data_IF_928544581262
#
_entry.id   IF_928544581262
#
_cell.length_a   1.000
_cell.length_b   1.000
_cell.length_c   1.000
_cell.angle_alpha   90.00
_cell.angle_beta   90.00
_cell.angle_gamma   90.00
#
_symmetry.space_group_name_H-M   'P 1'
#
loop_
_entity.id
_entity.type
_entity.pdbx_description
1 polymer ?
#
# COMPACT_ATOMS: atom_id res chain seq x y z
N UNK A 1 80.31 13.11 25.47
CA UNK A 1 80.06 13.68 24.58
C UNK A 1 79.64 13.22 23.27
N UNK A 2 78.71 13.21 23.09
CA UNK A 2 78.56 12.78 21.32
C UNK A 2 77.60 12.96 21.45
N UNK A 3 76.33 13.90 20.49
CA UNK A 3 74.74 13.93 19.98
C UNK A 3 75.01 13.56 18.67
N UNK A 4 74.33 12.59 17.95
CA UNK A 4 73.30 13.07 16.87
C UNK A 4 72.15 12.95 16.59
N UNK A 5 71.55 14.47 16.46
CA UNK A 5 70.95 14.77 15.20
C UNK A 5 69.45 14.47 14.87
N UNK A 6 68.65 15.33 15.17
CA UNK A 6 67.45 15.06 14.73
C UNK A 6 66.74 14.49 13.65
N UNK A 7 66.61 13.75 12.76
CA UNK A 7 65.48 13.19 11.30
C UNK A 7 64.11 13.24 11.67
N UNK A 8 63.65 14.80 11.04
CA UNK A 8 61.56 14.60 11.32
C UNK A 8 60.90 13.98 10.01
N UNK A 9 61.01 12.95 10.36
CA UNK A 9 59.96 12.61 9.46
C UNK A 9 58.13 12.85 9.30
N UNK A 10 57.86 13.61 8.28
CA UNK A 10 56.87 13.65 8.29
C UNK A 10 55.83 12.34 7.70
N UNK A 11 54.63 11.80 8.20
CA UNK A 11 54.08 10.53 7.57
C UNK A 11 52.61 11.17 7.81
N UNK A 12 52.41 12.02 6.72
CA UNK A 12 50.59 11.98 6.38
C UNK A 12 50.17 10.48 5.79
N UNK A 13 48.83 10.52 5.87
CA UNK A 13 47.44 9.99 5.53
C UNK A 13 47.56 7.87 5.69
N UNK A 14 46.39 7.87 5.83
CA UNK A 14 45.27 8.00 5.92
C UNK A 14 44.17 7.24 6.64
N UNK A 15 43.35 8.14 7.38
CA UNK A 15 42.37 7.09 7.85
C UNK A 15 41.01 7.03 7.22
N UNK A 16 40.68 6.05 6.60
CA UNK A 16 39.49 5.52 5.65
C UNK A 16 38.50 5.12 6.87
N UNK A 17 37.35 5.94 6.92
CA UNK A 17 36.32 5.84 8.09
C UNK A 17 35.53 5.25 6.96
N UNK A 18 35.08 4.20 7.07
CA UNK A 18 33.59 3.75 6.21
C UNK A 18 32.69 3.88 6.94
N UNK A 19 31.95 4.41 6.37
CA UNK A 19 30.60 4.82 6.76
C UNK A 19 29.70 3.42 6.74
N UNK A 20 29.01 2.83 7.38
CA UNK A 20 28.17 1.98 6.98
C UNK A 20 26.88 3.07 7.46
N UNK A 21 26.52 3.80 6.04
CA UNK A 21 25.09 4.19 6.17
C UNK A 21 24.07 3.12 6.20
N UNK A 22 23.76 2.49 7.50
CA UNK A 22 22.13 1.62 7.88
C UNK A 22 21.36 2.79 7.70
N UNK A 23 20.35 2.15 6.43
CA UNK A 23 19.15 2.58 6.51
C UNK A 23 18.57 2.48 7.89
N UNK A 24 18.16 3.61 8.42
CA UNK A 24 17.45 3.27 9.53
C UNK A 24 15.76 3.77 9.22
N UNK A 25 15.07 2.17 9.58
CA UNK A 25 13.93 1.58 9.25
C UNK A 25 13.39 2.89 10.88
N UNK A 26 12.57 4.27 10.49
CA UNK A 26 11.23 4.99 10.93
C UNK A 26 10.33 3.66 12.06
N UNK A 27 10.85 4.02 13.25
CA UNK A 27 9.82 2.94 13.84
C UNK A 27 8.55 3.67 13.95
N UNK A 28 7.54 3.41 13.31
CA UNK A 28 6.49 3.85 13.65
C UNK A 28 6.15 3.19 14.81
N UNK A 29 5.19 4.11 15.93
CA UNK A 29 4.63 4.43 16.99
C UNK A 29 3.86 2.83 17.25
N UNK A 30 3.12 2.50 16.63
CA UNK A 30 2.75 1.11 16.78
C UNK A 30 3.07 -0.42 15.74
N UNK A 31 3.43 -1.15 17.17
CA UNK A 31 4.08 -2.24 16.55
C UNK A 31 3.78 -2.87 16.19
N UNK A 32 2.39 -2.76 15.32
CA UNK A 32 1.73 -3.88 14.63
C UNK A 32 1.91 -3.24 13.29
N UNK A 33 2.18 -2.01 13.04
CA UNK A 33 2.06 -1.55 11.55
C UNK A 33 2.54 -1.37 10.41
N UNK A 34 3.00 -1.99 9.84
CA UNK A 34 4.45 -2.18 9.02
C UNK A 34 4.42 -1.30 7.37
N UNK A 35 5.27 -0.88 6.87
CA UNK A 35 5.33 -0.40 5.66
C UNK A 35 6.80 -1.07 5.10
N UNK A 36 6.65 -1.50 3.92
CA UNK A 36 7.50 -1.47 2.49
C UNK A 36 7.34 -0.64 1.64
N UNK A 37 8.72 -0.05 1.38
CA UNK A 37 8.69 1.28 0.05
C UNK A 37 7.97 1.99 0.64
N UNK A 38 8.28 3.40 -0.03
CA UNK A 38 7.86 4.57 0.15
C UNK A 38 6.89 4.61 -1.44
N UNK A 39 5.27 5.44 -1.51
CA UNK A 39 4.66 5.77 -2.65
C UNK A 39 5.84 6.94 -3.79
N UNK A 40 6.73 7.79 -3.02
CA UNK A 40 7.57 8.62 -3.98
C UNK A 40 8.64 7.93 -4.49
N UNK A 41 9.30 6.53 -4.08
CA UNK A 41 10.53 6.00 -4.27
C UNK A 41 9.69 4.67 -5.08
N UNK A 42 8.76 4.17 -5.14
CA UNK A 42 8.59 3.14 -5.75
C UNK A 42 7.88 3.81 -7.29
N UNK A 43 6.81 4.95 -6.80
CA UNK A 43 5.94 5.12 -8.19
C UNK A 43 6.57 6.06 -8.67
N UNK A 44 7.49 7.55 -7.89
CA UNK A 44 7.67 8.76 -8.35
C UNK A 44 9.38 8.65 -8.59
N UNK A 45 10.09 7.92 -8.00
CA UNK A 45 11.65 7.86 -8.44
C UNK A 45 11.59 6.54 -9.40
N UNK A 46 10.41 5.67 -9.66
CA UNK A 46 10.81 4.16 -9.99
C UNK A 46 11.29 3.29 -9.52
N UNK A 47 11.39 3.08 -8.28
CA UNK A 47 12.24 2.10 -7.70
C UNK A 47 11.43 0.76 -7.05
N UNK A 48 11.10 0.15 -8.57
CA UNK A 48 10.07 -1.11 -8.41
C UNK A 48 10.55 -2.50 -7.75
N UNK A 49 12.04 -2.59 -7.16
CA UNK A 49 12.60 -4.14 -7.02
C UNK A 49 12.03 -4.08 -5.73
N UNK A 50 11.70 -5.63 -5.50
CA UNK A 50 10.95 -6.31 -4.36
C UNK A 50 11.73 -6.10 -3.33
N UNK A 51 10.78 -5.52 -1.92
CA UNK A 51 11.23 -5.21 -0.71
C UNK A 51 10.69 -6.57 0.63
N UNK A 52 9.59 -6.99 0.10
CA UNK A 52 8.90 -8.00 1.16
C UNK A 52 8.22 -9.02 0.32
N UNK A 53 8.37 -10.37 0.77
CA UNK A 53 8.25 -11.60 0.53
C UNK A 53 6.96 -11.28 1.46
N UNK A 54 6.00 -12.05 0.36
CA UNK A 54 4.15 -11.85 1.32
C UNK A 54 3.73 -12.89 2.02
N UNK A 55 5.04 -14.08 1.90
CA UNK A 55 5.00 -15.34 2.88
C UNK A 55 5.45 -15.03 4.46
N UNK A 56 6.87 -13.78 4.22
CA UNK A 56 7.36 -13.71 5.37
C UNK A 56 5.99 -12.84 6.31
N UNK A 57 4.78 -12.01 5.71
CA UNK A 57 3.67 -11.26 6.69
C UNK A 57 2.99 -12.13 7.05
N UNK A 58 2.60 -13.25 6.25
CA UNK A 58 1.30 -14.19 6.83
C UNK A 58 1.92 -14.92 7.44
N UNK A 59 3.11 -15.18 7.96
CA UNK A 59 3.75 -16.47 9.00
C UNK A 59 2.77 -16.00 10.24
N UNK A 60 2.59 -14.62 10.63
CA UNK A 60 1.65 -14.02 11.84
C UNK A 60 0.09 -14.17 11.35
N UNK A 61 -0.53 -14.51 12.33
CA UNK A 61 -2.08 -14.28 11.96
C UNK A 61 -2.82 -13.04 11.70
N UNK A 62 -3.80 -12.37 11.37
CA UNK A 62 -4.02 -11.20 11.41
C UNK A 62 -3.57 -10.20 10.55
N UNK A 63 -2.79 -10.73 9.43
CA UNK A 63 -2.20 -9.46 8.91
C UNK A 63 -3.41 -9.04 8.12
N UNK A 64 -3.03 -7.36 7.80
CA UNK A 64 -3.81 -6.70 6.55
C UNK A 64 -2.97 -5.99 6.15
N UNK A 65 -3.24 -5.85 4.51
CA UNK A 65 -2.52 -4.76 3.59
C UNK A 65 -2.73 -4.80 2.85
N UNK A 66 -2.46 -3.96 1.81
CA UNK A 66 -2.81 -3.50 0.35
C UNK A 66 -0.98 -3.06 -0.09
N UNK A 67 -0.81 -3.43 -1.43
CA UNK A 67 0.09 -3.24 -1.78
C UNK A 67 0.37 -3.51 -3.31
N UNK A 68 1.36 -2.96 -4.12
CA UNK A 68 2.14 -3.60 -5.59
C UNK A 68 3.42 -4.71 -5.34
N UNK A 69 2.93 -5.31 -6.16
CA UNK A 69 4.14 -5.87 -6.53
C UNK A 69 4.94 -5.75 -7.45
N UNK A 70 6.13 -6.14 -7.14
CA UNK A 70 7.64 -5.61 -7.75
C UNK A 70 7.25 -5.74 -9.44
N UNK A 71 8.12 -5.15 -9.38
CA UNK A 71 8.37 -4.64 -11.01
C UNK A 71 6.69 -3.88 -11.36
N UNK A 72 6.15 -3.33 -10.25
CA UNK A 72 4.65 -2.30 -10.49
C UNK A 72 3.61 -4.11 -11.35
N UNK A 73 4.40 -5.47 -11.17
CA UNK A 73 3.57 -5.62 -12.00
C UNK A 73 1.84 -6.37 -12.05
N UNK A 74 1.14 -5.50 -10.70
CA UNK A 74 0.00 -6.70 -10.55
C UNK A 74 -0.05 -5.65 -8.64
N UNK A 75 -1.38 -5.79 -8.50
CA UNK A 75 -2.42 -5.60 -7.04
C UNK A 75 -2.07 -6.79 -5.93
N UNK A 76 -1.54 -6.05 -5.14
CA UNK A 76 -1.94 -7.46 -3.91
C UNK A 76 -2.99 -6.85 -2.82
N UNK A 77 -3.67 -7.64 -1.97
CA UNK A 77 -4.49 -7.65 -0.80
C UNK A 77 -4.67 -8.46 0.52
N UNK A 78 -3.86 -8.37 1.60
CA UNK A 78 -4.22 -9.25 2.31
C UNK A 78 -5.12 -9.18 3.42
N UNK A 79 -6.04 -9.81 3.36
CA UNK A 79 -7.07 -9.76 4.06
C UNK A 79 -6.85 -11.06 5.33
N UNK A 80 -6.55 -10.66 6.50
CA UNK A 80 -6.66 -12.01 7.55
C UNK A 80 -5.48 -12.93 7.26
N UNK A 81 -4.54 -12.21 6.95
CA UNK A 81 -3.40 -13.82 6.51
C UNK A 81 -3.70 -14.26 4.84
N UNK A 82 -4.37 -13.88 4.25
CA UNK A 82 -4.87 -14.34 2.98
C UNK A 82 -4.79 -13.44 2.04
N UNK A 83 -3.87 -13.73 0.88
CA UNK A 83 -3.33 -12.88 0.19
C UNK A 83 -4.23 -13.26 -1.09
N UNK A 84 -4.46 -12.02 -1.86
CA UNK A 84 -5.84 -12.08 -3.21
C UNK A 84 -4.28 -11.22 -4.28
N UNK A 85 -3.77 -11.36 -5.18
CA UNK A 85 -3.26 -11.32 -6.18
C UNK A 85 -3.98 -11.05 -7.78
N UNK A 86 -3.92 -9.94 -8.29
CA UNK A 86 -4.41 -9.49 -9.48
C UNK A 86 -3.41 -8.96 -10.40
N UNK A 87 -3.10 -9.68 -11.87
CA UNK A 87 -2.38 -8.83 -12.62
C UNK A 87 -3.40 -8.52 -13.86
N UNK A 88 -2.27 -7.85 -14.75
CA UNK A 88 -3.17 -7.78 -15.95
C UNK A 88 -2.51 -8.59 -16.92
N UNK A 89 -3.09 -9.47 -18.01
CA UNK A 89 -2.60 -10.26 -18.99
C UNK A 89 -1.88 -9.41 -20.46
N UNK A 90 -1.61 -10.01 -21.45
CA UNK A 90 -0.77 -8.92 -23.00
C UNK A 90 -2.55 -8.69 -23.32
N UNK A 91 -3.45 -9.75 -23.10
CA UNK A 91 -4.73 -9.17 -24.04
C UNK A 91 -5.64 -7.87 -22.97
N UNK A 92 -5.10 -7.56 -22.20
CA UNK A 92 -5.69 -6.80 -21.03
C UNK A 92 -6.70 -7.08 -20.19
N UNK A 93 -6.93 -8.36 -19.69
CA UNK A 93 -7.69 -9.13 -19.16
C UNK A 93 -6.99 -8.96 -17.92
N UNK A 94 -8.04 -9.29 -16.48
CA UNK A 94 -7.65 -9.38 -15.48
C UNK A 94 -7.10 -10.55 -15.26
N UNK A 95 -5.86 -11.83 -14.96
CA UNK A 95 -5.85 -12.77 -14.15
C UNK A 95 -5.70 -12.48 -12.54
N UNK A 96 -5.88 -13.93 -11.51
CA UNK A 96 -5.92 -14.26 -10.58
C UNK A 96 -4.48 -15.04 -10.61
N UNK A 97 -3.57 -14.51 -9.73
CA UNK A 97 -2.25 -15.10 -9.49
C UNK A 97 -2.36 -15.78 -8.19
N UNK A 98 -1.49 -17.31 -8.16
CA UNK A 98 -1.22 -17.59 -7.05
C UNK A 98 0.27 -16.82 -6.51
N UNK A 99 -0.10 -17.00 -5.03
CA UNK A 99 0.99 -17.05 -3.99
C UNK A 99 2.21 -18.00 -3.96
N UNK A 100 3.55 -17.57 -4.19
CA UNK A 100 4.95 -18.44 -3.97
C UNK A 100 6.16 -17.29 -3.17
N UNK A 101 6.90 -18.55 -3.12
CA UNK A 101 8.02 -18.44 -2.35
C UNK A 101 8.82 -16.88 -3.22
N UNK A 102 8.44 -16.61 -4.16
CA UNK A 102 9.31 -15.90 -5.30
C UNK A 102 8.33 -14.16 -5.24
N UNK A 103 6.88 -14.38 -4.48
CA UNK A 103 6.08 -13.30 -4.80
C UNK A 103 6.39 -11.97 -3.37
N UNK A 104 7.27 -11.19 -4.32
CA UNK A 104 7.60 -9.67 -3.50
C UNK A 104 6.64 -8.63 -3.56
N UNK A 105 6.12 -7.73 -2.84
CA UNK A 105 6.02 -5.97 -3.09
C UNK A 105 7.16 -5.23 -2.99
N UNK A 106 6.94 -4.52 -3.73
CA UNK A 106 7.54 -3.25 -3.95
C UNK A 106 7.22 -2.02 -3.15
N UNK A 107 6.09 -1.89 -3.31
CA UNK A 107 5.44 -1.40 -1.81
C UNK A 107 4.05 -1.88 -1.31
N UNK A 108 4.27 -1.84 0.25
CA UNK A 108 3.19 -2.51 1.24
C UNK A 108 3.05 -1.46 2.21
N UNK A 109 1.81 -1.64 2.16
CA UNK A 109 1.40 -0.80 3.73
C UNK A 109 0.55 -1.80 4.50
N UNK A 110 0.52 -1.84 5.80
CA UNK A 110 -0.51 -3.14 6.60
C UNK A 110 -0.07 -3.04 8.26
N UNK A 111 -0.97 -4.16 8.78
CA UNK A 111 -1.04 -3.98 10.02
C UNK A 111 -1.38 -5.07 10.71
N UNK A 112 -0.84 -5.43 11.68
CA UNK A 112 -1.29 -7.06 12.48
C UNK A 112 -3.01 -6.84 13.35
N UNK A 113 -3.69 -6.86 12.84
CA UNK A 113 -4.76 -6.52 14.00
C UNK A 113 -6.06 -7.64 14.36
N UNK A 114 -5.63 -8.30 15.49
CA UNK A 114 -6.19 -9.07 16.13
C UNK A 114 -8.29 -8.83 16.42
N UNK A 115 -8.24 -7.65 16.73
CA UNK A 115 -10.30 -7.63 16.67
C UNK A 115 -10.13 -6.12 16.51
N UNK A 116 -11.69 -6.06 15.79
CA UNK A 116 -11.75 -5.31 15.02
C UNK A 116 -13.18 -4.58 15.97
N UNK A 117 -13.42 -3.50 15.71
CA UNK A 117 -14.66 -2.37 16.53
C UNK A 117 -15.76 -2.38 15.20
N UNK A 118 -16.97 -2.53 15.06
CA UNK A 118 -17.86 -2.75 13.88
C UNK A 118 -18.57 -1.04 13.95
N UNK A 119 -18.67 -0.30 12.91
CA UNK A 119 -19.00 0.64 12.85
C UNK A 119 -20.29 0.68 11.74
N UNK A 120 -21.66 0.66 12.16
CA UNK A 120 -22.57 0.39 11.36
C UNK A 120 -22.49 1.89 10.48
N UNK A 121 -22.68 1.85 8.56
CA UNK A 121 -23.08 2.91 8.09
C UNK A 121 -24.60 3.37 7.70
N UNK A 122 -25.23 4.02 7.78
CA UNK A 122 -26.89 3.77 7.54
C UNK A 122 -27.29 4.52 6.59
N UNK A 123 -25.84 5.56 6.22
CA UNK A 123 -26.14 6.43 4.78
C UNK A 123 -25.02 6.18 4.09
N UNK A 124 -25.61 6.31 2.77
CA UNK A 124 -24.75 6.98 1.59
C UNK A 124 -23.56 7.46 2.06
N UNK A 125 -22.42 6.96 1.87
CA UNK A 125 -21.32 7.50 1.86
C UNK A 125 -20.66 8.11 0.39
N UNK A 126 -20.81 9.64 0.04
CA UNK A 126 -20.16 9.67 -1.47
C UNK A 126 -18.37 9.30 -1.12
N UNK A 127 -17.36 9.65 -2.07
CA UNK A 127 -16.04 9.74 -1.96
C UNK A 127 -15.50 10.55 -1.78
N UNK A 128 -16.09 12.12 -1.66
CA UNK A 128 -15.35 13.13 -1.41
C UNK A 128 -15.87 13.20 0.57
N UNK A 129 -16.76 12.63 0.93
CA UNK A 129 -16.81 12.33 2.59
C UNK A 129 -16.25 11.26 3.35
N UNK A 130 -15.27 10.11 2.52
CA UNK A 130 -14.86 9.01 3.19
C UNK A 130 -13.78 9.37 4.14
N UNK A 131 -13.23 9.91 3.47
CA UNK A 131 -11.69 10.63 4.64
C UNK A 131 -12.04 10.91 6.06
N UNK A 132 -13.09 12.27 5.76
CA UNK A 132 -13.69 12.62 6.90
C UNK A 132 -14.42 11.65 7.48
N UNK A 133 -15.15 10.79 7.12
CA UNK A 133 -16.38 9.94 7.70
C UNK A 133 -15.17 8.58 8.39
N UNK A 134 -14.37 8.24 8.07
CA UNK A 134 -13.39 7.22 8.67
C UNK A 134 -12.44 8.05 9.94
N UNK A 135 -11.98 9.34 9.72
CA UNK A 135 -11.54 10.44 10.60
C UNK A 135 -12.30 10.37 11.86
N UNK A 136 -13.24 11.06 11.77
CA UNK A 136 -14.72 11.12 12.63
C UNK A 136 -14.89 9.55 13.26
N UNK A 137 -15.08 8.64 12.58
CA UNK A 137 -15.20 7.49 13.19
C UNK A 137 -14.18 7.18 14.06
N UNK A 138 -12.83 7.23 13.96
CA UNK A 138 -11.82 6.66 14.65
C UNK A 138 -11.55 7.22 15.91
N UNK A 139 -11.77 8.77 15.76
CA UNK A 139 -11.52 9.94 16.73
C UNK A 139 -12.84 9.32 17.83
N UNK A 140 -13.77 8.61 17.33
CA UNK A 140 -14.64 8.35 18.25
C UNK A 140 -14.56 7.01 19.00
N UNK A 141 -13.86 6.43 18.00
CA UNK A 141 -13.38 5.11 18.41
C UNK A 141 -12.15 5.13 19.58
N UNK A 142 -11.40 6.29 19.63
CA UNK A 142 -10.79 6.26 20.69
C UNK A 142 -9.46 6.23 19.93
N UNK A 143 -9.21 6.05 18.46
CA UNK A 143 -7.67 5.90 17.50
C UNK A 143 -7.30 7.43 17.31
N UNK A 144 -5.83 7.23 17.31
CA UNK A 144 -5.24 8.30 17.25
C UNK A 144 -5.18 8.57 15.76
N UNK A 145 -5.62 9.44 15.48
CA UNK A 145 -5.71 9.78 13.81
C UNK A 145 -4.67 10.49 12.75
N UNK A 146 -3.78 11.18 14.16
CA UNK A 146 -2.09 11.43 13.69
C UNK A 146 -1.17 10.61 13.46
N UNK A 147 -1.44 8.86 13.53
CA UNK A 147 -0.90 8.23 13.24
C UNK A 147 -1.39 7.00 12.22
N UNK A 148 -0.98 6.31 11.32
CA UNK A 148 -1.67 5.52 10.47
C UNK A 148 -2.02 4.41 11.31
N UNK A 149 -3.58 3.60 10.62
CA UNK A 149 -3.60 2.91 10.77
C UNK A 149 -5.03 2.07 10.12
N UNK A 150 -4.79 0.64 10.44
CA UNK A 150 -5.94 0.00 8.88
C UNK A 150 -7.43 0.01 9.59
N UNK A 151 -8.38 0.25 7.93
CA UNK A 151 -9.38 -0.26 8.22
C UNK A 151 -10.42 -0.86 7.10
N UNK A 152 -10.90 -1.57 7.49
CA UNK A 152 -11.84 -2.48 6.41
C UNK A 152 -13.52 -1.92 6.20
N UNK A 153 -13.88 -1.55 5.35
CA UNK A 153 -15.44 -1.46 4.94
C UNK A 153 -15.69 -2.95 3.81
N UNK A 154 -16.94 -3.80 4.50
CA UNK A 154 -17.40 -4.25 4.19
C UNK A 154 -18.86 -4.11 3.72
N UNK A 155 -18.97 -4.20 2.38
CA UNK A 155 -20.56 -3.61 2.18
C UNK A 155 -20.84 -4.18 0.40
N UNK A 156 -21.79 -3.27 0.08
CA UNK A 156 -22.18 -2.92 -1.24
C UNK A 156 -21.27 -1.48 -1.67
N UNK A 157 -20.79 -1.41 -2.84
CA UNK A 157 -20.53 0.08 -3.48
C UNK A 157 -20.84 -0.09 -4.64
N UNK A 158 -20.73 1.65 -5.40
CA UNK A 158 -21.12 1.91 -6.29
C UNK A 158 -20.39 2.89 -7.19
N UNK A 159 -20.19 2.80 -8.04
CA UNK A 159 -19.04 4.23 -8.87
C UNK A 159 -17.86 3.84 -8.59
N UNK A 160 -17.67 2.71 -8.32
CA UNK A 160 -16.10 2.34 -7.90
C UNK A 160 -15.01 2.22 -9.55
N UNK A 161 -14.22 3.55 -9.01
CA UNK A 161 -13.11 3.88 -10.07
C UNK A 161 -11.62 2.86 -9.79
N UNK A 162 -11.59 1.99 -10.30
CA UNK A 162 -10.90 0.93 -10.04
C UNK A 162 -9.30 0.21 -10.91
N UNK A 163 -8.50 0.35 -10.50
CA UNK A 163 -7.39 -0.05 -11.24
C UNK A 163 -6.26 -1.16 -10.85
N UNK A 164 -5.66 -1.82 -11.52
CA UNK A 164 -4.34 -2.80 -11.63
C UNK A 164 -3.50 -2.08 -12.31
N UNK A 165 -2.29 -1.84 -11.87
CA UNK A 165 -0.99 -1.50 -12.05
C UNK A 165 -0.18 -2.93 -13.10
N UNK A 166 0.29 -1.91 -14.46
CA UNK A 166 1.03 -3.22 -15.00
C UNK A 166 2.20 -2.27 -15.71
N UNK A 167 3.09 -2.45 -14.86
CA UNK A 167 4.14 -1.94 -15.09
C UNK A 167 4.65 -0.36 -15.05
N UNK A 168 3.45 0.18 -14.75
CA UNK A 168 3.20 1.80 -14.32
C UNK A 168 1.78 2.44 -13.56
N UNK A 169 2.39 3.03 -12.98
CA UNK A 169 0.81 4.08 -11.98
C UNK A 169 -0.08 4.65 -12.95
N UNK A 170 -1.23 4.85 -13.27
CA UNK A 170 -2.21 5.14 -14.18
C UNK A 170 -2.13 7.06 -13.33
N UNK A 171 -2.41 6.78 -12.61
CA UNK A 171 -2.19 8.24 -11.64
C UNK A 171 -0.92 8.93 -12.04
N UNK A 172 0.23 8.16 -12.07
CA UNK A 172 1.73 9.51 -12.25
C UNK A 172 1.50 9.47 -13.82
N UNK A 173 0.80 8.38 -14.61
CA UNK A 173 0.91 8.84 -16.07
C UNK A 173 0.21 10.35 -16.61
N UNK A 174 -0.76 10.08 -16.11
CA UNK A 174 -2.11 11.04 -15.93
C UNK A 174 -1.41 12.90 -15.49
N UNK A 175 -0.94 12.42 -14.26
CA UNK A 175 -0.58 13.39 -13.56
C UNK A 175 0.91 14.48 -14.86
N UNK A 176 1.90 13.19 -15.40
CA UNK A 176 2.85 13.68 -16.28
C UNK A 176 2.25 14.08 -17.54
N UNK A 177 1.14 13.79 -17.89
CA UNK A 177 0.82 13.55 -19.23
C UNK A 177 1.67 12.61 -19.91
N UNK A 178 1.85 11.47 -19.86
CA UNK A 178 2.64 10.37 -20.09
C UNK A 178 2.15 9.42 -21.12
N UNK A 179 2.47 9.14 -22.28
CA UNK A 179 1.80 8.05 -22.98
C UNK A 179 2.55 6.33 -22.35
N UNK A 180 1.57 5.67 -21.57
CA UNK A 180 2.27 4.37 -21.75
C UNK A 180 2.67 3.14 -22.95
N UNK A 181 3.34 2.66 -23.23
CA UNK A 181 3.30 1.21 -23.94
C UNK A 181 2.47 0.77 -23.44
N UNK A 182 1.76 0.01 -25.05
CA UNK A 182 0.16 -1.33 -24.87
C UNK A 182 0.77 -2.25 -23.92
N UNK A 183 2.04 -2.66 -23.82
CA UNK A 183 2.72 -3.83 -22.46
C UNK A 183 2.45 -3.41 -21.36
N UNK A 184 2.49 -2.15 -21.11
CA UNK A 184 2.57 -1.39 -20.03
C UNK A 184 1.19 -0.94 -19.47
N UNK A 185 0.02 -1.34 -19.89
CA UNK A 185 -1.06 -0.57 -19.64
C UNK A 185 -1.88 -1.28 -18.38
N UNK A 186 -2.09 0.04 -17.11
CA UNK A 186 -2.89 -0.64 -16.26
C UNK A 186 -4.14 -0.79 -16.75
N UNK A 187 -5.00 -1.76 -16.16
CA UNK A 187 -6.44 -1.99 -16.58
C UNK A 187 -7.30 -0.79 -15.34
N UNK A 188 -8.03 -0.29 -15.98
CA UNK A 188 -9.22 0.42 -15.27
C UNK A 188 -10.34 0.39 -15.58
N UNK A 189 -11.09 0.31 -14.90
CA UNK A 189 -12.52 0.12 -14.69
C UNK A 189 -13.49 1.06 -13.92
N UNK A 190 -14.47 1.55 -13.95
CA UNK A 190 -15.90 2.37 -13.46
C UNK A 190 -16.70 0.97 -12.80
N UNK A 191 -16.65 0.35 -11.56
CA UNK A 191 -17.44 -0.68 -11.85
C UNK A 191 -19.08 -0.13 -10.90
N UNK A 192 -19.87 -0.08 -11.40
CA UNK A 192 -21.61 0.85 -11.47
C UNK A 192 -22.16 0.10 -9.78
N UNK A 193 -21.71 -1.32 -9.65
CA UNK A 193 -22.19 -1.75 -8.37
C UNK A 193 -21.18 -3.47 -8.39
N UNK A 194 -20.73 -3.29 -7.04
CA UNK A 194 -19.83 -4.78 -6.38
C UNK A 194 -20.21 -4.16 -5.17
N UNK A 195 -20.44 -5.92 -4.47
CA UNK A 195 -20.33 -6.30 -3.03
C UNK A 195 -18.52 -7.21 -2.97
N UNK A 196 -18.64 -6.10 -1.68
CA UNK A 196 -17.08 -6.81 -1.34
C UNK A 196 -16.63 -6.40 -0.31
N UNK A 197 -15.21 -6.11 0.24
CA UNK A 197 -14.10 -5.37 0.90
C UNK A 197 -13.60 -4.36 0.23
N UNK A 198 -13.33 -3.12 1.16
CA UNK A 198 -12.53 -2.02 1.17
C UNK A 198 -11.36 -2.92 1.69
N UNK A 199 -10.20 -2.47 1.74
CA UNK A 199 -9.20 -2.83 2.57
C UNK A 199 -8.46 -2.13 2.66
N UNK A 200 -8.09 -0.82 3.70
CA UNK A 200 -7.06 0.30 3.38
C UNK A 200 -6.64 0.67 4.34
N UNK A 201 -5.80 1.95 4.23
CA UNK A 201 -4.59 2.29 5.61
C UNK A 201 -5.23 4.15 5.06
N UNK A 202 -5.69 4.39 6.55
CA UNK A 202 -5.88 6.42 6.77
C UNK A 202 -4.50 6.22 7.22
N UNK A 203 -3.88 7.44 6.55
CA UNK A 203 -2.66 8.13 7.06
C UNK A 203 -3.08 9.78 6.64
N UNK A 204 -3.01 10.79 7.68
CA UNK A 204 -3.75 12.20 7.47
C UNK A 204 -2.47 12.63 6.73
N UNK A 205 -1.29 12.72 7.18
CA UNK A 205 -0.10 13.42 6.78
C UNK A 205 0.88 12.87 6.05
N UNK A 206 0.64 11.47 5.17
CA UNK A 206 1.58 10.28 4.86
C UNK A 206 1.73 10.60 3.38
N UNK A 207 1.29 11.65 2.80
CA UNK A 207 1.25 12.17 1.02
C UNK A 207 2.82 11.91 0.75
N UNK A 208 2.38 10.83 -0.37
CA UNK A 208 3.90 10.56 -0.99
C UNK A 208 4.70 9.45 -0.12
N UNK A 209 4.40 9.46 1.06
CA UNK A 209 5.05 7.97 1.63
C UNK A 209 3.99 6.63 1.63
N UNK A 210 2.40 7.11 2.71
CA UNK A 210 1.67 6.12 2.16
C UNK A 210 0.64 6.16 0.97
N UNK A 211 0.43 7.39 0.94
CA UNK A 211 -0.93 7.80 0.02
C UNK A 211 -0.66 8.60 -1.07
N UNK A 212 -1.34 8.36 -2.53
CA UNK A 212 -1.23 9.69 -3.51
C UNK A 212 -1.88 10.62 -2.86
N UNK A 213 -1.08 11.97 -3.71
CA UNK A 213 -1.88 13.36 -3.27
C UNK A 213 -3.11 13.62 -3.66
N UNK A 214 -3.71 14.32 -2.38
CA UNK A 214 -4.90 14.70 -2.65
C UNK A 214 -5.61 13.65 -1.75
N UNK A 215 -5.28 12.76 -0.89
CA UNK A 215 -6.17 11.88 -0.07
C UNK A 215 -5.28 11.13 1.16
N UNK A 216 -6.00 10.97 2.23
CA UNK A 216 -5.55 10.32 3.42
C UNK A 216 -5.74 8.84 3.46
N UNK A 217 -6.59 8.80 2.51
CA UNK A 217 -6.43 6.77 2.46
C UNK A 217 -5.93 6.29 1.17
N UNK A 218 -5.04 4.87 1.36
CA UNK A 218 -5.02 3.95 -0.14
C UNK A 218 -5.52 2.88 0.61
N UNK A 219 -6.65 2.38 -0.50
CA UNK A 219 -7.24 1.59 -0.42
C UNK A 219 -7.41 0.39 -1.81
N UNK A 220 -7.58 -0.70 -1.42
CA UNK A 220 -7.89 -1.65 -2.53
C UNK A 220 -9.54 -2.33 -2.31
N UNK A 221 -9.71 -2.44 -3.20
CA UNK A 221 -10.94 -3.40 -3.11
C UNK A 221 -10.89 -5.02 -3.37
N UNK A 222 -11.53 -5.97 -2.31
CA UNK A 222 -11.48 -7.36 -2.40
C UNK A 222 -13.08 -7.75 -3.19
N UNK A 223 -13.01 -8.23 -4.22
CA UNK A 223 -14.34 -8.85 -4.61
C UNK A 223 -14.28 -10.19 -5.41
N UNK A 224 -15.24 -10.76 -5.50
CA UNK A 224 -15.94 -11.84 -6.68
C UNK A 224 -15.98 -11.18 -7.57
N UNK A 225 -15.31 -11.47 -9.11
CA UNK A 225 -15.65 -10.96 -9.90
C UNK A 225 -17.18 -11.77 -10.82
N UNK A 226 -18.32 -11.08 -11.27
CA UNK A 226 -19.33 -11.64 -11.26
C UNK A 226 -19.35 -12.30 -12.64
N UNK A 227 -18.61 -12.07 -13.56
CA UNK A 227 -18.42 -12.60 -15.16
C UNK A 227 -17.17 -13.93 -14.73
N UNK A 228 -16.41 -14.24 -14.12
CA UNK A 228 -15.55 -14.88 -13.73
C UNK A 228 -15.42 -15.95 -12.13
N UNK A 229 -16.27 -14.95 -11.98
CA UNK A 229 -16.53 -16.17 -10.62
C UNK A 229 -15.28 -15.87 -9.29
N UNK A 230 -14.32 -15.16 -10.13
CA UNK A 230 -12.40 -15.90 -9.73
C UNK A 230 -12.75 -14.29 -8.44
N UNK A 231 -11.62 -14.09 -7.46
CA UNK A 231 -11.82 -13.33 -6.26
C UNK A 231 -10.99 -12.07 -7.00
N UNK A 232 -10.76 -11.24 -7.13
CA UNK A 232 -9.69 -9.97 -7.93
C UNK A 232 -9.79 -8.71 -6.37
N UNK A 233 -8.11 -8.67 -6.81
CA UNK A 233 -8.28 -6.85 -5.87
C UNK A 233 -7.46 -5.95 -7.19
N UNK A 234 -7.50 -5.12 -6.17
CA UNK A 234 -6.65 -3.71 -7.07
C UNK A 234 -7.21 -2.26 -6.25
N UNK A 235 -6.27 -1.17 -6.89
CA UNK A 235 -6.38 0.07 -6.24
C UNK A 235 -7.96 1.04 -6.16
N UNK A 236 -8.00 1.41 -5.80
CA UNK A 236 -9.61 2.52 -5.22
C UNK A 236 -9.78 3.91 -5.54
N UNK A 237 -9.56 4.49 -6.24
CA UNK A 237 -9.59 5.71 -6.60
C UNK A 237 -10.62 6.76 -6.17
N UNK A 238 -11.76 6.01 -6.30
CA UNK A 238 -13.01 6.47 -5.93
C UNK A 238 -14.22 5.53 -5.40
N UNK A 239 -15.12 6.02 -4.61
CA UNK A 239 -16.20 4.87 -4.37
C UNK A 239 -17.25 5.65 -3.46
N UNK A 240 -18.31 5.28 -4.23
CA UNK A 240 -19.65 5.34 -3.09
C UNK A 240 -19.88 4.13 -2.48
N UNK A 241 -20.33 4.27 -0.73
CA UNK A 241 -20.59 3.55 -0.02
C UNK A 241 -21.69 3.68 0.15
N UNK A 242 -22.61 2.14 0.08
CA UNK A 242 -23.82 1.94 0.35
C UNK A 242 -24.96 1.61 1.83
N UNK A 243 -25.56 2.66 2.42
CA UNK A 243 -26.10 2.08 3.80
C UNK A 243 -26.50 0.66 3.54
N UNK A 244 -25.91 0.48 4.91
CA UNK A 244 -25.82 -1.48 5.06
C UNK A 244 -24.41 -1.99 5.16
N UNK A 245 -23.32 -0.83 4.64
CA UNK A 245 -21.70 -1.06 4.64
C UNK A 245 -21.35 -1.14 6.50
N UNK A 246 -20.28 -1.67 6.71
CA UNK A 246 -19.99 -1.60 7.85
C UNK A 246 -18.40 -0.94 7.88
N UNK A 247 -17.83 0.17 8.88
CA UNK A 247 -16.31 0.13 8.78
C UNK A 247 -16.06 -0.92 10.17
N UNK A 248 -14.81 -1.23 9.87
CA UNK A 248 -14.03 -1.83 11.04
C UNK A 248 -12.78 -1.43 11.60
N UNK A 249 -12.80 -0.73 12.45
CA UNK A 249 -11.83 -0.07 13.27
C UNK A 249 -10.71 -1.06 14.01
N UNK A 250 -9.54 -1.19 14.02
CA UNK A 250 -8.26 -1.97 14.88
C UNK A 250 -9.19 -1.56 16.41
N UNK A 251 -9.26 -2.46 17.38
CA UNK A 251 -9.30 -2.31 18.65
C UNK A 251 -8.31 -2.53 19.46
#
# INVERSE_FOLDING_TARGET
MNRPTLVSCFVFFAATIGGLTGLIAEETDSPNFVQYGKMHEVIGQQQHQGRVNFEELIKKPHFYGVGALESLAGEATIFDGRVTLTKVKPDSALSPEKLSSKTQAALLVGAYVKNWSEHPLTKTVPSDDLNSLIEQTANQAGLKTDQPFLFVIKGDFQSVQFHVINGACPLRARMRKEVLPKDKRPYEANLPKVSGKLVGVFAKDAVGNITHPGTSVHMHLLFKDSQSGNLRTGHVEKVTIQPGAKLLLPE
#
